data_IF_792272415433
#
_entry.id   IF_792272415433
#
_cell.length_a   1.000
_cell.length_b   1.000
_cell.length_c   1.000
_cell.angle_alpha   90.00
_cell.angle_beta   90.00
_cell.angle_gamma   90.00
#
_symmetry.space_group_name_H-M   'P 1'
#
loop_
_entity.id
_entity.type
_entity.pdbx_description
1 polymer ?
#
# COMPACT_ATOMS: atom_id res chain seq x y z
N UNK A 1 53.07 -32.31 -27.73
CA UNK A 1 52.39 -33.16 -29.45
C UNK A 1 50.98 -33.02 -28.82
N UNK A 2 50.22 -33.06 -29.30
CA UNK A 2 49.10 -33.38 -29.28
C UNK A 2 48.56 -34.51 -29.52
N UNK A 3 47.82 -35.81 -28.98
CA UNK A 3 46.25 -35.52 -29.13
C UNK A 3 45.74 -37.13 -29.45
N UNK A 4 44.49 -37.10 -28.28
CA UNK A 4 43.27 -38.04 -28.76
C UNK A 4 43.48 -39.33 -28.26
N UNK A 5 42.67 -40.14 -28.00
CA UNK A 5 41.29 -40.09 -27.48
C UNK A 5 41.14 -41.25 -26.41
N UNK A 6 39.85 -41.41 -25.73
CA UNK A 6 39.69 -42.35 -24.76
C UNK A 6 38.66 -43.98 -25.99
N UNK A 7 38.68 -44.43 -25.10
CA UNK A 7 37.57 -44.72 -25.03
C UNK A 7 37.10 -45.79 -23.05
N UNK A 8 36.09 -45.49 -22.73
CA UNK A 8 35.36 -45.95 -21.77
C UNK A 8 35.45 -47.43 -22.13
N UNK A 9 34.89 -48.19 -20.56
CA UNK A 9 33.52 -48.33 -19.71
C UNK A 9 34.23 -48.25 -18.47
N UNK A 10 33.05 -47.87 -17.60
CA UNK A 10 32.40 -48.51 -16.21
C UNK A 10 33.32 -47.97 -15.16
N UNK A 11 32.31 -46.69 -14.72
CA UNK A 11 32.37 -46.61 -13.00
C UNK A 11 33.50 -46.09 -12.26
N UNK A 12 33.58 -44.67 -12.13
CA UNK A 12 33.65 -44.37 -10.51
C UNK A 12 34.07 -43.09 -10.55
N UNK A 13 33.16 -42.21 -10.13
CA UNK A 13 33.27 -40.62 -9.89
C UNK A 13 32.33 -39.75 -11.07
N UNK A 14 31.04 -39.54 -10.82
CA UNK A 14 30.53 -38.19 -10.81
C UNK A 14 28.88 -38.26 -10.37
N UNK A 15 28.43 -38.00 -9.08
CA UNK A 15 27.63 -37.34 -8.94
C UNK A 15 27.77 -36.96 -7.43
N UNK A 16 27.06 -35.34 -7.27
CA UNK A 16 27.12 -34.90 -5.78
C UNK A 16 26.56 -35.81 -4.31
N UNK A 17 27.42 -36.07 -3.43
CA UNK A 17 27.04 -36.24 -2.72
C UNK A 17 25.74 -35.60 -1.78
N UNK A 18 25.11 -34.51 -2.72
CA UNK A 18 23.94 -33.74 -1.77
C UNK A 18 22.52 -33.58 -2.63
N UNK A 19 22.43 -34.58 -3.23
CA UNK A 19 21.34 -34.96 -4.20
C UNK A 19 20.48 -35.90 -3.60
N UNK A 20 20.50 -36.25 -2.30
CA UNK A 20 19.80 -37.29 -1.21
C UNK A 20 18.32 -36.73 -1.25
N UNK A 21 17.50 -37.84 -2.18
CA UNK A 21 16.14 -36.95 -2.09
C UNK A 21 15.04 -36.66 -0.83
N UNK A 22 15.48 -35.55 -0.84
CA UNK A 22 14.52 -35.24 0.84
C UNK A 22 12.67 -35.73 0.44
N UNK A 23 12.71 -36.26 1.54
CA UNK A 23 11.01 -37.00 1.31
C UNK A 23 10.02 -36.09 1.17
N UNK A 24 9.34 -36.54 0.13
CA UNK A 24 8.30 -35.44 -0.40
C UNK A 24 7.28 -35.34 0.84
N UNK A 25 7.33 -36.05 2.24
CA UNK A 25 6.99 -35.92 2.99
C UNK A 25 6.81 -34.60 3.94
N UNK A 26 7.93 -33.61 3.30
CA UNK A 26 7.38 -31.93 4.14
C UNK A 26 7.09 -31.42 2.66
N UNK A 27 6.04 -31.84 1.84
CA UNK A 27 5.17 -30.79 1.07
C UNK A 27 4.39 -30.28 1.63
N UNK A 28 4.81 -29.32 2.39
CA UNK A 28 3.92 -28.02 2.54
C UNK A 28 2.24 -27.88 2.77
N UNK A 29 1.66 -28.48 4.12
CA UNK A 29 0.45 -28.19 4.11
C UNK A 29 0.12 -26.52 4.00
N UNK A 30 0.50 -25.81 2.61
CA UNK A 30 -0.38 -24.71 2.59
C UNK A 30 -2.28 -25.03 2.69
N UNK A 31 -2.02 -24.82 4.13
CA UNK A 31 -3.68 -24.62 4.44
C UNK A 31 -4.38 -23.04 3.88
N UNK A 32 -4.90 -23.47 3.08
CA UNK A 32 -6.13 -22.65 2.57
C UNK A 32 -6.92 -22.04 3.68
N UNK A 33 -6.40 -20.99 4.35
CA UNK A 33 -7.11 -20.34 5.59
C UNK A 33 -7.80 -19.19 4.29
N UNK A 34 -9.41 -19.32 3.98
CA UNK A 34 -9.72 -18.34 3.14
C UNK A 34 -9.55 -16.69 4.01
N UNK A 35 -9.22 -16.14 3.20
CA UNK A 35 -8.72 -14.17 3.81
C UNK A 35 -10.01 -13.78 4.38
N UNK A 36 -11.31 -14.60 4.51
CA UNK A 36 -12.75 -14.39 5.39
C UNK A 36 -12.76 -15.22 6.44
N UNK A 37 -11.61 -16.15 6.71
CA UNK A 37 -10.98 -16.35 7.97
C UNK A 37 -10.58 -15.58 9.14
N UNK A 38 -9.51 -14.38 8.75
CA UNK A 38 -9.55 -13.56 9.39
C UNK A 38 -10.07 -12.24 9.58
N UNK A 39 -11.17 -12.36 8.75
CA UNK A 39 -11.30 -10.69 8.65
C UNK A 39 -12.56 -10.95 10.19
N UNK A 40 -12.72 -10.46 11.20
CA UNK A 40 -13.89 -10.40 12.48
C UNK A 40 -14.25 -9.33 12.28
N UNK A 41 -15.84 -9.54 13.29
CA UNK A 41 -16.59 -8.41 12.78
C UNK A 41 -16.22 -7.00 13.64
N UNK A 42 -14.91 -7.07 14.90
CA UNK A 42 -14.19 -6.23 15.27
C UNK A 42 -13.72 -5.49 13.93
N UNK A 43 -12.46 -5.86 13.40
CA UNK A 43 -12.31 -5.06 12.13
C UNK A 43 -13.49 -4.56 11.20
N UNK A 44 -14.61 -4.85 11.07
CA UNK A 44 -15.33 -4.63 10.10
C UNK A 44 -15.76 -2.76 10.98
N UNK A 45 -16.21 -3.35 12.21
CA UNK A 45 -16.48 -2.31 12.91
C UNK A 45 -15.92 -0.96 13.20
N UNK A 46 -13.84 -1.10 13.16
CA UNK A 46 -13.45 -0.56 13.41
C UNK A 46 -13.53 0.26 12.16
N UNK A 47 -12.85 -0.41 10.94
CA UNK A 47 -13.32 -0.06 9.61
C UNK A 47 -14.22 0.99 9.46
N UNK A 48 -15.47 0.75 9.71
CA UNK A 48 -16.92 1.53 9.67
C UNK A 48 -16.72 2.76 10.64
N UNK A 49 -15.86 2.70 11.40
CA UNK A 49 -15.42 3.67 12.63
C UNK A 49 -14.90 4.94 12.43
N UNK A 50 -13.83 4.32 11.54
CA UNK A 50 -12.45 5.40 11.46
C UNK A 50 -13.08 5.71 9.57
N UNK A 51 -13.83 5.12 9.01
CA UNK A 51 -14.32 5.78 7.52
C UNK A 51 -15.31 6.92 7.99
N UNK A 52 -15.74 6.56 9.14
CA UNK A 52 -16.94 8.10 8.90
C UNK A 52 -16.17 9.19 9.86
N UNK A 53 -14.90 8.73 10.75
CA UNK A 53 -14.25 9.66 11.71
C UNK A 53 -13.58 9.86 10.83
N UNK A 54 -13.01 9.58 9.67
CA UNK A 54 -12.09 10.15 8.75
C UNK A 54 -13.10 11.43 7.89
N UNK A 55 -14.36 10.81 7.22
CA UNK A 55 -15.14 11.42 6.63
C UNK A 55 -15.87 12.84 7.26
N UNK A 56 -15.71 12.46 8.64
CA UNK A 56 -16.21 14.03 9.43
C UNK A 56 -15.45 14.82 9.64
N UNK A 57 -13.72 14.32 10.24
CA UNK A 57 -13.24 15.56 9.79
C UNK A 57 -12.85 16.14 8.88
N UNK A 58 -13.13 15.53 7.49
CA UNK A 58 -12.55 15.91 6.33
C UNK A 58 -13.83 17.30 6.04
N UNK A 59 -15.34 16.82 6.53
CA UNK A 59 -16.42 17.58 6.62
C UNK A 59 -16.32 18.69 7.25
N UNK A 60 -15.42 18.70 8.20
CA UNK A 60 -15.37 19.93 9.44
C UNK A 60 -14.31 20.72 9.01
N UNK A 61 -13.24 20.13 8.22
CA UNK A 61 -11.90 20.86 7.73
C UNK A 61 -12.86 21.71 6.70
N UNK A 62 -13.77 21.54 6.11
CA UNK A 62 -14.21 22.10 4.42
C UNK A 62 -15.13 23.34 4.89
N UNK A 63 -16.29 22.83 5.88
CA UNK A 63 -16.98 23.72 6.70
C UNK A 63 -16.22 24.88 7.38
N UNK A 64 -15.12 24.85 7.83
CA UNK A 64 -14.50 25.41 8.66
C UNK A 64 -13.55 26.51 7.28
N UNK A 65 -12.72 25.76 6.14
CA UNK A 65 -12.81 26.80 5.07
C UNK A 65 -13.66 27.30 4.33
N UNK A 66 -14.83 26.99 4.22
CA UNK A 66 -16.10 28.02 3.58
C UNK A 66 -16.11 28.74 4.21
N UNK A 67 -16.21 29.17 5.80
CA UNK A 67 -16.19 30.57 6.42
C UNK A 67 -15.54 31.49 6.87
N UNK A 68 -14.28 30.43 6.78
CA UNK A 68 -12.70 31.29 6.42
C UNK A 68 -12.56 32.32 5.34
N UNK A 69 -13.43 31.47 3.94
CA UNK A 69 -13.44 32.04 2.96
C UNK A 69 -14.60 32.74 1.58
N UNK A 70 -15.03 33.69 2.58
CA UNK A 70 -16.50 34.19 2.39
C UNK A 70 -15.74 34.97 0.93
N UNK A 71 -15.02 34.53 -0.29
CA UNK A 71 -14.74 35.83 -0.74
C UNK A 71 -14.23 35.35 -2.15
N UNK A 72 -14.36 36.31 -3.05
CA UNK A 72 -14.45 35.85 -4.38
C UNK A 72 -13.06 35.56 -4.74
N UNK A 73 -13.04 34.12 -4.61
CA UNK A 73 -11.21 33.73 -5.14
C UNK A 73 -11.06 34.06 -6.63
N UNK A 74 -11.99 34.25 -7.47
CA UNK A 74 -11.17 34.62 -8.75
C UNK A 74 -10.85 35.86 -9.24
N UNK A 75 -11.68 36.51 -8.34
CA UNK A 75 -11.15 38.83 -7.91
C UNK A 75 -9.85 38.68 -7.73
N UNK A 76 -9.69 37.63 -6.60
CA UNK A 76 -9.07 37.97 -5.46
C UNK A 76 -6.96 37.47 -5.89
N UNK A 77 -7.57 36.50 -6.77
CA UNK A 77 -6.18 35.70 -7.98
C UNK A 77 -5.89 36.53 -8.63
N UNK A 78 -6.70 37.45 -9.80
CA UNK A 78 -6.72 37.29 -10.63
C UNK A 78 -6.73 39.16 -10.33
N UNK A 79 -7.31 40.03 -10.31
CA UNK A 79 -7.09 41.51 -10.04
C UNK A 79 -6.36 41.91 -8.90
N UNK A 80 -6.24 41.41 -8.03
CA UNK A 80 -5.36 41.56 -6.52
C UNK A 80 -4.19 40.95 -6.85
N UNK A 81 -4.10 39.64 -7.77
CA UNK A 81 -2.73 38.86 -7.35
C UNK A 81 -2.73 38.71 -6.12
N UNK A 82 -3.82 38.15 -5.04
CA UNK A 82 -3.22 37.70 -3.90
C UNK A 82 -2.67 36.35 -3.78
N UNK A 83 -1.87 36.09 -4.04
CA UNK A 83 -1.36 34.94 -3.81
C UNK A 83 -1.25 34.07 -2.52
N UNK A 84 -1.30 34.59 -0.94
CA UNK A 84 -2.00 33.92 -0.30
C UNK A 84 -2.91 33.52 -0.22
N UNK A 85 -4.08 33.80 -0.92
CA UNK A 85 -5.63 33.11 -1.25
C UNK A 85 -5.15 31.90 -1.95
N UNK A 86 -4.25 31.90 -2.96
CA UNK A 86 -3.91 30.33 -4.02
C UNK A 86 -3.13 29.37 -2.59
N UNK A 87 -2.41 30.25 -1.87
CA UNK A 87 -1.44 29.06 -0.97
C UNK A 87 -2.18 28.72 0.36
N UNK A 88 -3.61 29.09 1.00
CA UNK A 88 -4.67 28.55 1.47
C UNK A 88 -5.22 27.61 0.80
N UNK A 89 -5.90 28.02 -0.49
CA UNK A 89 -6.48 27.10 -1.33
C UNK A 89 -5.79 25.64 -1.69
N UNK A 90 -4.73 25.91 -1.76
CA UNK A 90 -3.51 24.56 -1.84
C UNK A 90 -3.33 23.43 -0.69
N UNK A 91 -3.99 24.48 0.51
CA UNK A 91 -3.26 23.80 1.71
C UNK A 91 -4.54 22.90 2.40
N UNK A 92 -5.49 23.20 1.61
CA UNK A 92 -7.25 22.37 1.93
C UNK A 92 -7.09 21.51 1.02
N UNK A 93 -6.84 21.43 0.10
CA UNK A 93 -6.22 20.13 -0.83
C UNK A 93 -5.40 19.30 -0.24
N UNK A 94 -4.43 19.80 0.09
CA UNK A 94 -3.22 19.11 0.66
C UNK A 94 -3.68 18.59 1.85
N UNK A 95 -4.62 19.24 2.81
CA UNK A 95 -5.62 18.45 4.29
C UNK A 95 -5.96 17.75 3.44
N UNK A 96 -6.86 17.76 2.99
CA UNK A 96 -8.29 16.71 2.49
C UNK A 96 -7.25 15.26 1.97
N UNK A 97 -5.76 15.54 1.57
CA UNK A 97 -5.04 14.38 0.85
C UNK A 97 -4.67 13.71 2.02
N UNK A 98 -4.10 14.59 3.08
CA UNK A 98 -3.82 13.86 4.23
C UNK A 98 -5.04 13.20 5.02
N UNK A 99 -6.23 13.74 5.14
CA UNK A 99 -6.97 13.21 6.11
C UNK A 99 -7.61 11.51 5.43
N UNK A 100 -7.42 11.50 4.10
CA UNK A 100 -8.08 10.62 3.35
C UNK A 100 -6.93 9.39 3.20
N UNK A 101 -5.34 10.01 3.03
CA UNK A 101 -4.05 9.18 3.33
C UNK A 101 -4.40 8.17 4.83
N UNK A 102 -4.59 9.30 5.78
CA UNK A 102 -4.69 8.44 7.50
C UNK A 102 -6.09 7.90 7.24
N UNK A 103 -6.96 7.91 6.80
CA UNK A 103 -7.83 7.10 6.42
C UNK A 103 -8.18 5.93 5.87
N UNK A 104 -7.28 5.38 4.58
CA UNK A 104 -6.61 4.50 3.98
C UNK A 104 -5.29 3.48 4.64
N UNK A 105 -4.53 4.31 6.02
CA UNK A 105 -3.57 3.61 6.17
C UNK A 105 -4.02 2.79 7.55
N UNK A 106 -5.46 2.71 7.97
CA UNK A 106 -6.47 2.29 8.86
C UNK A 106 -5.77 0.89 8.43
N UNK A 107 -5.30 -0.23 9.94
CA UNK A 107 -4.94 -1.31 9.68
C UNK A 107 -6.45 -2.23 9.53
#
# INVERSE_FOLDING_TARGET
MATTVAPAPAQVTSAKPHEEIAPSKYRSKRGGGGIFSRVSLADIVATLIYSLLGLAVALFGYKVYDWITPFDLRKELEIDQNTSLGIVAGSIILGLCIIIAASIMSP
#
